data_IF_554670252279
#
_entry.id   IF_554670252279
#
_cell.length_a   1.000
_cell.length_b   1.000
_cell.length_c   1.000
_cell.angle_alpha   90.00
_cell.angle_beta   90.00
_cell.angle_gamma   90.00
#
_symmetry.space_group_name_H-M   'P 1'
#
loop_
_entity.id
_entity.type
_entity.pdbx_description
1 polymer ?
#
# COMPACT_ATOMS: atom_id res chain seq x y z
N UNK A 1 39.50 -15.44 20.05
CA UNK A 1 38.93 -14.37 20.87
C UNK A 1 38.16 -13.46 19.92
N UNK A 2 36.93 -13.11 19.74
CA UNK A 2 36.27 -11.63 19.33
C UNK A 2 36.18 -10.96 20.92
N UNK A 3 36.12 -9.46 19.95
CA UNK A 3 36.25 -8.67 20.75
C UNK A 3 34.42 -8.41 21.32
N UNK A 4 34.21 -8.52 22.69
CA UNK A 4 32.48 -8.49 23.03
C UNK A 4 32.47 -6.54 23.05
N UNK A 5 31.85 -6.55 21.26
CA UNK A 5 31.00 -5.35 21.57
C UNK A 5 29.71 -5.34 22.40
N UNK A 6 29.97 -4.07 23.64
CA UNK A 6 29.27 -3.67 24.36
C UNK A 6 27.34 -3.62 24.50
N UNK A 7 26.91 -4.80 24.30
CA UNK A 7 25.61 -4.92 24.86
C UNK A 7 24.89 -4.89 25.12
N UNK A 8 25.41 -3.81 26.51
CA UNK A 8 24.76 -2.78 27.60
C UNK A 8 24.34 -1.65 27.57
N UNK A 9 23.75 -1.78 26.38
CA UNK A 9 23.24 0.08 26.29
C UNK A 9 21.82 -0.64 26.30
N UNK A 10 21.13 -1.53 25.58
CA UNK A 10 20.11 -1.66 25.46
C UNK A 10 19.13 -1.92 26.75
N UNK A 11 18.07 -1.14 27.09
CA UNK A 11 17.03 -1.46 28.35
C UNK A 11 15.85 -2.84 28.18
N UNK A 12 16.10 -3.91 29.43
CA UNK A 12 15.07 -4.98 29.24
C UNK A 12 13.74 -3.86 28.31
N UNK A 13 12.90 -4.87 27.84
CA UNK A 13 12.03 -5.02 27.40
C UNK A 13 10.73 -4.69 27.97
N UNK A 14 10.60 -5.27 28.86
CA UNK A 14 9.58 -4.82 29.58
C UNK A 14 9.55 -2.94 29.92
N UNK A 15 10.61 -2.39 30.28
CA UNK A 15 10.97 -1.34 30.53
C UNK A 15 11.03 -0.17 29.21
N UNK A 16 11.18 -0.95 28.21
CA UNK A 16 11.09 -0.16 26.94
C UNK A 16 9.49 -0.37 26.53
N UNK A 17 8.52 -0.86 26.71
CA UNK A 17 7.51 -1.05 26.65
C UNK A 17 6.70 -0.29 27.72
N UNK A 18 7.18 -0.21 28.75
CA UNK A 18 6.52 1.36 29.91
C UNK A 18 7.02 2.46 29.51
N UNK A 19 8.43 2.77 28.71
CA UNK A 19 8.72 3.80 28.06
C UNK A 19 7.31 4.31 27.14
N UNK A 20 6.99 3.75 25.99
CA UNK A 20 6.55 4.08 24.62
C UNK A 20 4.97 4.52 25.33
N UNK A 21 4.78 3.13 26.42
CA UNK A 21 3.30 3.68 26.95
C UNK A 21 3.13 4.99 28.15
N UNK A 22 4.14 5.51 28.94
CA UNK A 22 4.38 6.70 29.31
C UNK A 22 4.39 7.95 28.28
N UNK A 23 5.25 7.71 27.21
CA UNK A 23 5.55 8.71 26.74
C UNK A 23 4.50 8.92 25.52
N UNK A 24 3.19 8.05 25.31
CA UNK A 24 1.76 8.01 24.61
C UNK A 24 1.24 8.55 25.58
N UNK A 25 1.02 8.26 26.59
CA UNK A 25 0.41 8.60 27.85
C UNK A 25 0.33 10.49 28.11
N UNK A 26 1.61 10.56 27.68
CA UNK A 26 2.16 12.66 27.55
C UNK A 26 1.76 12.84 26.35
N UNK A 27 1.35 12.79 25.55
CA UNK A 27 0.70 13.39 24.25
C UNK A 27 0.08 14.35 24.31
N UNK A 28 -0.46 15.27 23.75
CA UNK A 28 -2.19 16.08 23.92
C UNK A 28 -3.32 15.59 24.10
N UNK A 29 -3.79 15.67 24.80
CA UNK A 29 -4.99 15.06 24.80
C UNK A 29 -6.23 15.94 24.34
N UNK A 30 -6.64 15.37 22.57
CA UNK A 30 -7.61 16.78 22.00
C UNK A 30 -6.80 17.21 21.15
N UNK A 31 -6.71 18.65 20.68
CA UNK A 31 -6.25 19.50 19.33
C UNK A 31 -4.63 18.64 19.66
N UNK A 32 -4.06 18.38 18.16
CA UNK A 32 -2.86 18.04 18.04
C UNK A 32 -1.99 19.73 18.21
N UNK A 33 -0.68 19.34 18.77
CA UNK A 33 -0.01 20.53 19.13
C UNK A 33 1.47 20.61 18.20
N UNK A 34 1.49 21.66 17.42
CA UNK A 34 2.28 22.02 16.55
C UNK A 34 3.33 22.69 17.39
N UNK A 35 3.57 23.21 18.29
CA UNK A 35 4.70 23.53 19.01
C UNK A 35 5.90 22.71 19.24
N UNK A 36 6.74 22.84 18.79
CA UNK A 36 8.38 22.59 19.07
C UNK A 36 8.76 22.18 20.34
N UNK A 37 8.25 23.63 20.96
CA UNK A 37 9.03 23.64 22.57
C UNK A 37 7.30 22.97 23.69
N UNK A 38 6.42 22.23 22.58
CA UNK A 38 6.12 21.53 24.10
C UNK A 38 6.67 20.57 24.83
N UNK A 39 6.14 20.73 26.10
CA UNK A 39 6.76 19.98 26.98
C UNK A 39 7.20 17.86 26.65
N UNK A 40 5.88 17.84 26.03
CA UNK A 40 5.46 16.60 25.77
C UNK A 40 6.67 16.21 24.26
N UNK A 41 6.74 17.21 23.23
CA UNK A 41 7.56 16.97 22.40
C UNK A 41 9.00 17.09 22.59
N UNK A 42 9.40 17.72 24.07
CA UNK A 42 10.71 17.75 24.44
C UNK A 42 11.03 16.26 24.87
N UNK A 43 9.97 15.69 25.95
CA UNK A 43 9.96 14.58 26.41
C UNK A 43 10.55 13.34 25.56
N UNK A 44 9.83 13.35 24.46
CA UNK A 44 9.40 12.65 23.17
C UNK A 44 11.07 12.54 22.31
N UNK A 45 11.84 13.67 21.93
CA UNK A 45 13.09 14.09 22.11
C UNK A 45 13.90 13.17 22.55
N UNK A 46 13.84 13.77 23.90
CA UNK A 46 14.70 13.42 24.83
C UNK A 46 14.79 11.35 24.90
N UNK A 47 14.09 11.15 24.53
CA UNK A 47 13.50 9.53 24.83
C UNK A 47 13.61 9.09 23.38
N UNK A 48 14.21 9.24 22.29
CA UNK A 48 14.23 9.49 20.87
C UNK A 48 15.20 8.04 20.86
N UNK A 49 16.22 8.13 21.27
CA UNK A 49 17.29 6.79 21.60
C UNK A 49 16.66 5.34 21.29
N UNK A 50 15.70 5.67 22.52
CA UNK A 50 15.18 4.23 22.94
C UNK A 50 14.33 3.71 21.47
N UNK A 51 13.75 4.66 21.23
CA UNK A 51 12.63 4.24 20.03
C UNK A 51 13.96 3.74 18.90
N UNK A 52 14.64 4.50 18.28
CA UNK A 52 15.97 4.43 17.43
C UNK A 52 16.48 2.55 17.78
N UNK A 53 16.76 2.51 19.27
CA UNK A 53 16.95 1.08 19.30
C UNK A 53 16.51 -0.15 19.06
N UNK A 54 15.25 0.07 19.39
CA UNK A 54 14.09 -0.73 19.24
C UNK A 54 14.12 -1.14 18.08
N UNK A 55 13.73 0.24 16.89
CA UNK A 55 13.36 -0.13 15.62
C UNK A 55 14.62 -0.58 14.77
N UNK A 56 15.89 -0.08 14.92
CA UNK A 56 16.66 -0.13 13.85
C UNK A 56 17.98 -1.34 14.94
N UNK A 57 17.78 -1.54 16.21
CA UNK A 57 18.93 -2.20 16.59
C UNK A 57 18.70 -3.76 17.18
N UNK A 58 17.27 -3.35 17.69
CA UNK A 58 17.08 -5.35 18.33
C UNK A 58 16.86 -6.19 17.14
N UNK A 59 17.86 -7.46 18.32
CA UNK A 59 17.84 -8.63 17.32
C UNK A 59 16.55 -9.22 16.71
N UNK A 60 16.62 -9.55 15.51
CA UNK A 60 15.05 -10.15 14.96
C UNK A 60 15.21 -11.44 16.03
N UNK A 61 15.97 -12.36 15.87
CA UNK A 61 16.06 -13.42 17.12
C UNK A 61 15.47 -13.95 17.89
N UNK A 62 15.16 -12.52 18.80
CA UNK A 62 14.52 -12.68 19.79
C UNK A 62 13.32 -12.72 19.50
N UNK A 63 12.38 -13.85 20.00
CA UNK A 63 11.19 -14.67 19.06
C UNK A 63 9.57 -13.65 19.15
N UNK A 64 9.96 -12.17 19.44
CA UNK A 64 8.98 -11.51 19.49
C UNK A 64 8.93 -10.05 18.81
N UNK A 65 8.03 -9.97 18.03
CA UNK A 65 8.28 -8.43 17.31
C UNK A 65 7.99 -7.46 18.02
N UNK A 66 7.83 -7.90 19.28
CA UNK A 66 7.24 -7.08 20.49
C UNK A 66 7.56 -5.47 20.35
N UNK A 67 8.75 -5.38 20.48
CA UNK A 67 9.61 -3.80 20.56
C UNK A 67 9.58 -3.33 19.09
N UNK A 68 9.52 -3.74 18.23
CA UNK A 68 9.14 -2.92 16.80
C UNK A 68 7.60 -2.59 16.84
N UNK A 69 6.75 -3.42 17.29
CA UNK A 69 5.13 -3.64 16.92
C UNK A 69 4.88 -1.85 18.04
N UNK A 70 5.56 -2.23 19.20
CA UNK A 70 5.01 -1.32 20.19
C UNK A 70 5.86 -0.16 19.60
N UNK A 71 7.01 0.32 19.22
CA UNK A 71 7.38 1.44 19.39
C UNK A 71 7.22 2.16 18.19
N UNK A 72 6.51 1.55 17.01
CA UNK A 72 6.05 2.03 15.42
C UNK A 72 4.65 2.39 15.64
N UNK A 73 3.89 2.05 16.88
CA UNK A 73 2.18 1.98 17.77
C UNK A 73 2.64 3.47 18.29
N UNK A 74 3.71 3.45 19.17
CA UNK A 74 3.94 5.01 19.88
C UNK A 74 4.24 6.04 19.00
N UNK A 75 5.50 5.30 17.89
CA UNK A 75 5.27 6.43 16.86
C UNK A 75 4.50 7.24 16.16
N UNK A 76 3.75 6.31 16.04
CA UNK A 76 2.08 6.29 15.03
C UNK A 76 1.52 7.56 15.82
N UNK A 77 1.09 7.49 17.02
CA UNK A 77 0.77 8.60 18.25
C UNK A 77 0.85 9.49 18.31
N UNK A 78 2.23 9.29 18.23
CA UNK A 78 3.45 10.92 18.16
C UNK A 78 2.77 11.81 17.36
N UNK A 79 2.91 10.87 15.71
CA UNK A 79 2.81 12.12 14.28
C UNK A 79 1.50 12.47 14.59
N UNK A 80 0.61 11.96 15.14
CA UNK A 80 -0.72 12.47 14.96
C UNK A 80 -1.55 13.13 15.73
N UNK A 81 -0.86 13.11 17.12
CA UNK A 81 -0.98 14.12 18.20
C UNK A 81 0.06 14.78 18.65
N UNK A 82 1.29 15.06 18.09
CA UNK A 82 2.29 16.02 18.13
C UNK A 82 2.77 16.01 16.90
N UNK A 83 2.23 17.06 15.98
CA UNK A 83 2.98 16.83 14.69
C UNK A 83 4.02 17.33 14.48
N UNK A 84 4.61 18.31 14.93
CA UNK A 84 6.21 18.44 15.57
C UNK A 84 7.05 17.76 15.32
N UNK A 85 6.77 16.65 15.82
CA UNK A 85 7.58 14.94 15.39
C UNK A 85 7.57 14.36 14.05
N UNK A 86 6.39 14.54 13.39
CA UNK A 86 6.16 14.08 12.48
C UNK A 86 7.30 13.52 11.29
N UNK A 87 8.33 14.75 11.11
CA UNK A 87 9.45 14.68 9.97
C UNK A 87 10.35 13.43 10.72
N UNK A 88 10.74 13.55 12.03
CA UNK A 88 11.54 12.68 12.76
C UNK A 88 11.11 11.43 12.47
N UNK A 89 9.55 11.13 12.88
CA UNK A 89 8.53 9.97 13.08
C UNK A 89 9.13 9.01 11.72
N UNK A 90 8.45 9.38 10.92
CA UNK A 90 8.18 9.10 9.41
C UNK A 90 9.66 8.59 8.91
N UNK A 91 10.82 9.30 9.52
CA UNK A 91 12.12 8.99 8.74
C UNK A 91 12.77 8.01 9.63
N UNK A 92 12.40 7.84 10.76
CA UNK A 92 13.32 6.68 11.46
C UNK A 92 11.79 5.30 10.91
N UNK A 93 10.29 5.55 10.52
CA UNK A 93 9.17 4.37 10.42
C UNK A 93 10.06 4.21 9.01
N UNK A 94 10.81 4.79 8.12
CA UNK A 94 11.41 4.44 6.52
C UNK A 94 12.53 3.75 6.47
N UNK A 95 13.13 4.20 7.80
CA UNK A 95 14.44 3.65 7.72
C UNK A 95 14.69 2.26 8.36
N UNK A 96 13.81 2.14 9.55
CA UNK A 96 13.44 0.88 10.06
C UNK A 96 12.80 0.16 8.87
N UNK A 97 11.50 0.32 8.22
CA UNK A 97 11.27 -0.43 7.26
C UNK A 97 12.37 -1.42 6.24
N UNK A 98 12.98 0.02 5.72
CA UNK A 98 14.50 -0.50 4.81
C UNK A 98 15.39 -1.34 5.49
N UNK A 99 15.96 -1.91 6.56
CA UNK A 99 16.81 -1.79 7.51
C UNK A 99 16.10 -3.45 7.94
N UNK A 100 14.78 -3.90 7.88
CA UNK A 100 14.28 -5.05 8.77
C UNK A 100 14.15 -6.12 7.88
N UNK A 101 13.77 -7.27 8.28
CA UNK A 101 13.41 -8.52 7.52
C UNK A 101 12.04 -8.46 7.41
N UNK A 102 11.28 -8.31 8.88
CA UNK A 102 9.99 -7.84 8.72
C UNK A 102 9.77 -6.34 8.61
N UNK A 103 9.09 -5.79 7.77
CA UNK A 103 8.87 -4.05 7.77
C UNK A 103 7.52 -3.94 7.80
N UNK A 104 6.64 -4.91 8.19
CA UNK A 104 5.07 -4.70 8.22
C UNK A 104 5.06 -3.57 9.47
N UNK A 105 5.44 -3.79 10.60
CA UNK A 105 4.96 -2.76 11.77
C UNK A 105 5.43 -1.30 11.04
N UNK A 106 6.13 -1.26 10.54
CA UNK A 106 7.01 0.19 10.45
C UNK A 106 6.09 0.42 9.38
N UNK A 107 5.29 -0.12 8.57
CA UNK A 107 4.90 0.00 7.33
C UNK A 107 3.41 0.40 7.82
N UNK A 108 2.74 -0.27 8.08
CA UNK A 108 1.03 0.54 8.74
C UNK A 108 1.03 1.20 9.62
N UNK A 109 1.87 1.42 10.58
CA UNK A 109 2.20 2.80 10.89
C UNK A 109 2.07 4.15 9.95
N UNK A 110 3.28 3.90 9.19
CA UNK A 110 3.28 4.82 8.21
C UNK A 110 2.12 5.11 7.15
N UNK A 111 1.23 4.01 6.91
CA UNK A 111 -0.06 4.19 6.44
C UNK A 111 -0.84 4.57 6.56
N UNK A 112 -1.04 4.62 8.32
CA UNK A 112 -2.09 4.91 9.66
C UNK A 112 -1.73 6.80 9.51
N UNK A 113 -0.09 7.32 9.45
CA UNK A 113 0.01 8.27 9.81
C UNK A 113 -0.51 9.03 8.27
N UNK A 114 -0.50 8.44 7.15
CA UNK A 114 -0.13 9.10 5.93
C UNK A 114 -2.19 9.36 5.63
N UNK A 115 -3.00 8.58 6.71
CA UNK A 115 -4.02 9.37 6.72
C UNK A 115 -4.93 10.08 7.28
N UNK A 116 -4.00 10.09 8.97
CA UNK A 116 -4.17 10.51 9.83
C UNK A 116 -3.84 11.85 10.28
N UNK A 117 -2.77 12.40 9.55
CA UNK A 117 -2.27 13.73 9.87
C UNK A 117 -2.94 14.60 9.66
N UNK A 118 -3.23 15.80 10.85
CA UNK A 118 -4.13 16.66 10.86
C UNK A 118 -4.02 17.46 10.16
N UNK A 119 -4.22 17.92 8.75
CA UNK A 119 -4.43 18.89 7.94
C UNK A 119 -5.57 20.02 7.93
N UNK A 120 -6.20 21.08 9.07
CA UNK A 120 -4.47 21.59 10.07
C UNK A 120 -4.82 20.95 11.62
N UNK A 121 -3.29 21.61 11.94
CA UNK A 121 -2.66 22.60 12.29
C UNK A 121 -1.44 22.35 10.96
N UNK A 122 -1.24 20.94 10.78
CA UNK A 122 -0.11 20.92 9.94
C UNK A 122 -0.27 21.77 8.62
N UNK A 123 0.90 22.56 7.90
CA UNK A 123 0.47 22.64 6.17
C UNK A 123 0.80 21.54 5.80
N UNK A 124 -0.75 21.45 5.22
CA UNK A 124 -0.69 20.32 3.91
C UNK A 124 0.60 19.94 3.46
N UNK A 125 1.17 20.83 2.65
CA UNK A 125 2.14 20.66 1.49
C UNK A 125 3.44 20.21 2.51
N UNK A 126 3.42 20.49 3.17
CA UNK A 126 4.77 20.14 3.74
C UNK A 126 4.27 18.66 4.66
N UNK A 127 3.23 18.63 5.15
CA UNK A 127 2.95 16.88 5.17
C UNK A 127 3.14 15.89 4.22
N UNK A 128 2.61 16.54 3.22
CA UNK A 128 3.10 15.54 2.11
C UNK A 128 4.26 15.67 1.42
N UNK A 129 5.12 16.57 1.47
CA UNK A 129 6.30 16.57 1.36
C UNK A 129 7.63 15.35 2.06
N UNK A 130 6.97 15.46 3.54
CA UNK A 130 7.85 14.73 4.72
C UNK A 130 7.26 12.83 3.93
N UNK A 131 5.66 12.77 3.79
CA UNK A 131 5.41 11.70 3.66
C UNK A 131 5.75 11.17 2.52
N UNK A 132 5.83 11.63 1.46
CA UNK A 132 6.34 11.82 0.05
C UNK A 132 7.62 10.81 -0.29
N UNK A 133 8.55 11.35 1.09
CA UNK A 133 10.24 10.75 0.64
C UNK A 133 10.10 10.00 1.87
N UNK A 134 9.40 9.59 2.63
CA UNK A 134 9.41 8.22 3.47
C UNK A 134 8.50 7.34 2.67
N UNK A 135 7.43 7.56 2.10
CA UNK A 135 6.56 6.41 1.61
C UNK A 135 8.09 5.77 0.39
N UNK A 136 8.32 6.83 -0.42
CA UNK A 136 9.38 6.46 -1.41
C UNK A 136 10.43 6.03 -0.73
N UNK A 137 11.05 6.16 0.19
CA UNK A 137 12.62 5.43 0.42
C UNK A 137 11.98 4.19 1.02
N UNK A 138 10.76 3.78 1.54
CA UNK A 138 11.02 2.43 2.28
C UNK A 138 10.17 1.81 0.96
N UNK A 139 9.41 2.60 -0.23
CA UNK A 139 8.94 1.40 -0.90
C UNK A 139 10.46 0.78 -1.84
N UNK A 140 11.16 2.07 -2.23
CA UNK A 140 12.55 1.96 -2.82
C UNK A 140 13.48 0.55 -2.60
N UNK A 141 13.54 0.47 -1.14
CA UNK A 141 14.33 -0.41 0.29
C UNK A 141 13.65 -1.49 -0.13
N UNK A 142 12.69 -1.87 -0.10
CA UNK A 142 11.46 -3.02 -0.24
C UNK A 142 11.88 -3.54 -1.84
N UNK A 143 11.77 -2.88 -2.44
CA UNK A 143 11.80 -3.13 -4.39
C UNK A 143 13.08 -3.61 -4.09
N UNK A 144 14.16 -3.56 -3.36
CA UNK A 144 15.91 -3.90 -3.77
C UNK A 144 15.54 -5.58 -3.82
N UNK A 145 14.58 -6.08 -2.61
CA UNK A 145 14.77 -7.05 -2.03
C UNK A 145 13.07 -7.92 -2.79
N UNK A 146 12.88 -7.97 -4.12
CA UNK A 146 11.86 -8.35 -4.57
C UNK A 146 11.23 -9.43 -4.48
N UNK A 147 12.50 -10.76 -4.92
CA UNK A 147 11.99 -12.01 -4.63
C UNK A 147 11.63 -12.57 -3.31
N UNK A 148 12.50 -11.90 -2.26
CA UNK A 148 11.98 -12.07 -0.85
C UNK A 148 10.43 -11.35 -0.69
N UNK A 149 10.65 -10.25 -1.11
CA UNK A 149 9.20 -9.72 -0.66
C UNK A 149 7.66 -10.49 -1.55
N UNK A 150 7.73 -11.18 -2.62
CA UNK A 150 7.07 -12.16 -3.32
C UNK A 150 6.50 -13.39 -2.23
N UNK A 151 7.67 -13.81 -1.87
CA UNK A 151 7.56 -15.30 -0.80
C UNK A 151 7.05 -14.47 0.59
N UNK A 152 6.97 -13.31 0.64
CA UNK A 152 5.82 -13.25 2.26
C UNK A 152 5.17 -11.83 1.63
N UNK A 153 3.30 -12.56 1.69
CA UNK A 153 2.56 -11.69 1.93
C UNK A 153 2.16 -10.57 2.57
N UNK A 154 2.45 -10.56 3.78
CA UNK A 154 1.89 -9.60 4.80
C UNK A 154 2.84 -8.87 4.64
N UNK A 155 3.76 -8.70 4.07
CA UNK A 155 5.03 -7.66 3.63
C UNK A 155 4.32 -6.80 1.94
N UNK A 156 4.03 -7.95 1.37
CA UNK A 156 3.06 -7.52 -0.02
C UNK A 156 2.10 -6.50 0.78
N UNK A 157 1.24 -6.98 1.42
CA UNK A 157 0.23 -6.30 1.98
C UNK A 157 0.17 -5.29 2.67
N UNK A 158 1.50 -4.63 3.55
CA UNK A 158 1.72 -3.95 4.20
C UNK A 158 2.67 -3.31 3.28
N UNK A 159 3.30 -3.23 3.03
CA UNK A 159 3.90 -2.06 1.42
C UNK A 159 2.41 -1.66 0.08
N UNK A 160 1.90 -2.54 -0.02
CA UNK A 160 1.03 -1.65 -1.66
C UNK A 160 -0.14 -1.34 -0.22
N UNK A 161 -0.71 -1.81 0.74
CA UNK A 161 -1.79 -1.13 1.72
C UNK A 161 -0.91 -0.26 1.94
N UNK A 162 -0.15 0.50 2.13
CA UNK A 162 0.35 2.28 2.29
C UNK A 162 0.36 2.67 1.07
N UNK A 163 1.13 1.88 -0.13
CA UNK A 163 1.02 2.86 -1.56
C UNK A 163 -0.41 3.17 -2.33
N UNK A 164 -1.42 2.24 -1.95
CA UNK A 164 -3.26 2.31 -2.05
C UNK A 164 -3.34 3.62 -1.21
N UNK A 165 -2.98 3.64 0.13
CA UNK A 165 -4.02 4.69 0.54
C UNK A 165 -2.77 6.01 0.30
N UNK A 166 -1.65 6.13 0.10
CA UNK A 166 -0.83 7.62 0.00
C UNK A 166 -1.19 7.61 -1.59
N UNK A 167 -1.85 7.35 -2.28
CA UNK A 167 -2.20 7.61 -3.91
C UNK A 167 -3.44 7.53 -3.25
N UNK A 168 -4.58 7.31 -2.77
CA UNK A 168 -6.35 7.81 -2.77
C UNK A 168 -6.54 8.91 -3.10
N UNK A 169 -7.60 8.85 -4.08
CA UNK A 169 -8.13 9.90 -4.51
C UNK A 169 -9.30 10.77 -3.44
N UNK A 170 -9.39 11.76 -3.25
CA UNK A 170 -10.57 12.33 -2.67
C UNK A 170 -11.78 11.14 -3.11
N UNK A 171 -12.69 10.93 -2.37
CA UNK A 171 -13.85 10.92 -2.42
C UNK A 171 -14.80 11.85 -3.37
N UNK A 172 -15.93 11.71 -4.53
CA UNK A 172 -16.82 12.50 -5.07
C UNK A 172 -17.18 13.49 -4.25
N UNK A 173 -16.97 15.17 -4.53
CA UNK A 173 -17.54 16.02 -3.96
C UNK A 173 -16.87 16.04 -2.50
N UNK A 174 -15.67 15.47 -2.02
CA UNK A 174 -14.82 15.71 -0.99
C UNK A 174 -13.62 16.01 -1.31
N UNK A 175 -13.59 17.59 -2.13
CA UNK A 175 -11.89 17.96 -2.10
C UNK A 175 -11.53 18.14 -1.30
N UNK A 176 -10.51 17.89 -1.16
CA UNK A 176 -9.17 17.60 -0.22
C UNK A 176 -9.86 16.85 0.90
N UNK A 177 -10.54 15.59 0.30
CA UNK A 177 -10.98 14.45 1.66
C UNK A 177 -9.37 13.01 1.39
N UNK A 178 -8.69 13.66 0.74
CA UNK A 178 -7.79 12.70 0.39
C UNK A 178 -6.44 12.89 1.02
N UNK A 179 -5.13 12.34 1.19
CA UNK A 179 -4.14 12.60 2.28
C UNK A 179 -3.57 14.12 1.95
N UNK A 180 -3.06 14.17 3.47
CA UNK A 180 -2.90 15.61 3.13
C UNK A 180 -3.27 16.77 2.63
N UNK A 181 -4.63 16.51 2.58
CA UNK A 181 -5.82 17.77 1.73
C UNK A 181 -5.68 17.51 0.18
N UNK A 182 -5.46 16.08 -0.38
CA UNK A 182 -4.94 15.54 -1.68
C UNK A 182 -3.29 16.12 -2.54
N UNK A 183 -2.43 16.47 -1.05
CA UNK A 183 -1.33 17.22 -2.01
C UNK A 183 -0.12 15.81 -1.69
N UNK A 184 -0.27 14.76 -1.22
CA UNK A 184 0.63 13.31 -0.89
C UNK A 184 0.53 12.92 -2.90
N UNK A 185 -0.62 12.49 -2.97
CA UNK A 185 -0.78 11.94 -4.12
C UNK A 185 -0.40 12.37 -5.64
N UNK A 186 -0.10 13.89 -6.08
CA UNK A 186 0.70 14.28 -7.12
C UNK A 186 2.12 13.91 -7.26
N UNK A 187 2.37 14.18 -5.64
CA UNK A 187 3.75 13.80 -5.76
C UNK A 187 4.50 12.62 -5.66
N UNK A 188 3.92 11.61 -5.29
CA UNK A 188 4.32 10.34 -5.80
C UNK A 188 3.73 9.96 -7.34
N UNK A 189 2.78 10.01 -7.62
CA UNK A 189 2.54 9.91 -9.13
C UNK A 189 3.84 11.06 -9.98
N UNK A 190 4.32 11.78 -9.53
CA UNK A 190 5.39 12.22 -10.28
C UNK A 190 6.68 11.15 -10.35
N UNK A 191 6.54 10.48 -9.35
CA UNK A 191 7.76 9.33 -8.85
C UNK A 191 7.68 7.93 -10.13
N UNK A 192 7.48 8.72 -11.37
CA UNK A 192 6.76 7.68 -12.21
C UNK A 192 7.89 5.96 -12.30
N UNK A 193 9.46 6.17 -12.18
CA UNK A 193 10.59 5.21 -11.78
C UNK A 193 9.65 4.00 -11.06
N UNK A 194 9.36 4.77 -9.90
CA UNK A 194 9.24 3.76 -8.67
C UNK A 194 8.00 3.25 -9.15
N UNK A 195 6.77 4.14 -9.74
CA UNK A 195 5.54 3.58 -9.52
C UNK A 195 5.39 2.32 -11.09
N UNK A 196 6.42 2.66 -11.87
CA UNK A 196 6.67 1.51 -13.06
C UNK A 196 7.00 0.34 -12.13
N UNK A 197 7.73 0.29 -10.87
CA UNK A 197 8.79 -0.71 -10.44
C UNK A 197 7.16 -1.66 -9.71
N UNK A 198 7.07 -0.66 -8.91
CA UNK A 198 5.42 -1.18 -8.30
C UNK A 198 4.71 -1.64 -9.06
N UNK A 199 4.33 -0.82 -10.20
CA UNK A 199 2.90 -2.20 -11.20
C UNK A 199 3.95 -3.28 -11.44
N UNK A 200 4.84 -3.02 -12.11
CA UNK A 200 5.69 -4.34 -12.64
C UNK A 200 5.85 -5.53 -11.25
N UNK A 201 6.22 -5.06 -10.32
CA UNK A 201 5.76 -6.19 -8.76
C UNK A 201 4.00 -6.74 -9.12
N UNK A 202 3.12 -5.31 -9.06
CA UNK A 202 1.86 -6.55 -8.89
C UNK A 202 1.83 -7.16 -9.90
N UNK A 203 2.33 -7.11 -11.36
CA UNK A 203 2.02 -7.87 -12.50
C UNK A 203 2.87 -9.23 -12.31
N UNK A 204 3.94 -9.29 -11.27
CA UNK A 204 4.60 -10.42 -10.73
C UNK A 204 3.81 -11.12 -9.80
N UNK A 205 3.66 -10.45 -8.68
CA UNK A 205 3.46 -11.22 -7.40
C UNK A 205 1.87 -11.54 -7.40
N UNK A 206 0.39 -10.80 -8.31
CA UNK A 206 -0.74 -11.08 -8.00
C UNK A 206 -0.70 -12.40 -8.70
N UNK A 207 -1.06 -12.72 -9.56
CA UNK A 207 -1.15 -14.30 -10.28
C UNK A 207 -0.71 -15.13 -8.83
N UNK A 208 0.32 -15.23 -8.20
CA UNK A 208 0.70 -16.21 -7.59
C UNK A 208 0.16 -15.92 -5.22
N UNK A 209 -0.57 -14.38 -5.27
CA UNK A 209 -0.51 -14.59 -4.28
C UNK A 209 -1.68 -14.96 -3.51
N UNK A 210 -1.13 -15.64 -2.97
CA UNK A 210 -2.35 -16.44 -1.72
C UNK A 210 -2.47 -15.17 -0.45
N UNK A 211 -2.53 -14.88 -0.45
CA UNK A 211 -3.19 -13.36 0.85
C UNK A 211 -4.01 -12.32 -0.16
N UNK A 212 -5.12 -12.82 0.76
CA UNK A 212 -6.20 -12.01 0.11
C UNK A 212 -6.09 -10.48 0.41
N UNK A 213 -5.62 -10.10 1.60
CA UNK A 213 -5.58 -9.02 1.47
C UNK A 213 -4.27 -8.10 0.89
N UNK A 214 -3.39 -8.92 0.42
CA UNK A 214 -2.49 -8.80 -0.65
C UNK A 214 -3.03 -8.35 -1.61
N UNK A 215 -3.68 -9.43 -2.25
CA UNK A 215 -4.25 -9.33 -3.58
C UNK A 215 -5.02 -7.83 -4.00
N UNK A 216 -5.94 -7.87 -2.66
CA UNK A 216 -6.64 -6.25 -2.67
C UNK A 216 -5.90 -5.20 -2.72
N UNK A 217 -5.18 -4.81 -1.92
CA UNK A 217 -4.24 -3.93 -1.58
C UNK A 217 -3.18 -3.70 -3.07
N UNK A 218 -3.05 -4.57 -4.04
CA UNK A 218 -2.15 -4.41 -5.33
C UNK A 218 -3.43 -3.98 -5.97
N UNK A 219 -4.77 -4.56 -6.73
CA UNK A 219 -5.43 -3.84 -7.19
C UNK A 219 -6.28 -2.99 -6.91
N UNK A 220 -6.35 -2.57 -5.49
CA UNK A 220 -6.27 -0.56 -5.07
C UNK A 220 -5.35 -0.16 -4.92
N UNK A 221 -4.31 -0.39 -5.22
CA UNK A 221 -3.53 0.36 -5.61
C UNK A 221 -3.50 0.89 -7.45
N UNK A 222 -3.12 -0.39 -8.28
CA UNK A 222 -3.28 -0.29 -9.67
C UNK A 222 -4.46 0.28 -9.93
N UNK A 223 -5.45 0.60 -9.43
CA UNK A 223 -6.41 1.37 -9.84
C UNK A 223 -6.79 2.58 -9.56
N UNK A 224 -6.50 2.87 -8.32
CA UNK A 224 -6.16 4.07 -7.80
C UNK A 224 -5.25 5.38 -9.34
N UNK A 225 -4.12 5.30 -9.35
CA UNK A 225 -3.13 5.28 -10.46
C UNK A 225 -3.80 5.48 -11.53
N UNK A 226 -4.72 4.91 -12.09
CA UNK A 226 -5.32 4.93 -13.31
C UNK A 226 -6.73 5.84 -12.84
N UNK A 227 -7.33 5.91 -11.81
CA UNK A 227 -8.68 6.71 -11.96
C UNK A 227 -8.38 8.71 -11.75
N UNK A 228 -7.60 8.71 -12.47
CA UNK A 228 -7.06 10.46 -12.03
C UNK A 228 -8.02 11.63 -13.25
N UNK A 229 -8.86 12.07 -12.21
CA UNK A 229 -9.80 12.72 -12.57
C UNK A 229 -8.77 14.24 -12.51
N UNK A 230 -7.66 14.70 -11.73
CA UNK A 230 -6.39 15.78 -12.05
C UNK A 230 -5.91 15.74 -13.98
N UNK A 231 -5.44 16.35 -14.47
CA UNK A 231 -4.68 16.29 -15.41
C UNK A 231 -3.88 15.73 -15.59
N UNK A 232 -3.76 14.49 -15.65
CA UNK A 232 -2.44 13.40 -15.88
C UNK A 232 -1.39 14.41 -16.54
N UNK A 233 -0.17 14.40 -16.34
CA UNK A 233 0.81 14.98 -17.03
C UNK A 233 1.44 13.08 -18.30
N UNK A 234 1.28 14.04 -19.46
CA UNK A 234 1.23 13.07 -20.76
C UNK A 234 2.04 11.77 -20.46
N UNK A 235 3.44 12.10 -19.83
CA UNK A 235 4.34 10.84 -19.50
C UNK A 235 3.95 9.93 -18.66
N UNK A 236 2.89 9.98 -17.21
CA UNK A 236 2.00 8.93 -16.38
C UNK A 236 1.54 8.19 -17.64
N UNK A 237 0.83 8.99 -18.09
CA UNK A 237 -0.49 8.39 -19.09
C UNK A 237 0.50 6.82 -19.74
N UNK A 238 1.45 7.93 -20.50
CA UNK A 238 2.28 6.73 -21.30
C UNK A 238 3.25 5.66 -20.55
N UNK A 239 3.19 5.92 -19.43
CA UNK A 239 3.81 4.91 -18.16
C UNK A 239 2.92 3.85 -18.20
N UNK A 240 1.60 4.32 -17.04
CA UNK A 240 0.74 3.54 -17.54
C UNK A 240 0.08 2.59 -18.59
N UNK A 241 0.17 2.76 -19.49
CA UNK A 241 -0.24 2.59 -21.07
C UNK A 241 0.32 1.48 -21.24
N UNK A 242 1.81 1.46 -21.18
CA UNK A 242 3.10 0.44 -21.23
C UNK A 242 2.70 -0.40 -20.08
N UNK A 243 2.03 -0.40 -18.87
CA UNK A 243 1.81 -1.37 -17.98
C UNK A 243 0.66 -1.96 -18.14
N UNK A 244 -0.19 -1.92 -18.93
CA UNK A 244 -1.48 -2.21 -18.89
C UNK A 244 -1.57 -3.38 -19.27
N UNK A 245 -0.82 -3.98 -20.52
CA UNK A 245 -0.90 -5.04 -21.31
C UNK A 245 -0.86 -6.64 -19.83
N UNK A 246 0.63 -6.30 -19.17
CA UNK A 246 0.98 -6.89 -18.03
C UNK A 246 0.40 -6.86 -16.80
N UNK A 247 -0.65 -6.08 -16.57
CA UNK A 247 -1.11 -5.90 -15.34
C UNK A 247 -2.73 -6.85 -15.68
N UNK A 248 -3.64 -6.79 -17.02
CA UNK A 248 -4.31 -7.59 -17.35
C UNK A 248 -4.12 -8.83 -17.46
N UNK A 249 -2.75 -9.41 -18.16
CA UNK A 249 -2.17 -11.00 -17.79
C UNK A 249 -2.29 -11.13 -16.59
N UNK A 250 -1.71 -10.47 -15.49
CA UNK A 250 -1.77 -11.05 -14.42
C UNK A 250 -3.13 -10.84 -13.75
N UNK A 251 -3.88 -10.07 -13.67
CA UNK A 251 -5.41 -9.79 -13.38
C UNK A 251 -6.37 -11.23 -13.80
N UNK A 252 -6.03 -11.72 -14.87
CA UNK A 252 -6.81 -12.80 -15.63
C UNK A 252 -6.57 -13.95 -14.87
N UNK A 253 -5.12 -13.89 -14.86
CA UNK A 253 -4.31 -15.43 -14.44
C UNK A 253 -4.97 -15.39 -12.82
N UNK A 254 -4.79 -14.07 -11.73
CA UNK A 254 -5.62 -14.62 -10.63
C UNK A 254 -7.08 -14.80 -10.65
N UNK A 255 -7.96 -14.01 -11.30
CA UNK A 255 -9.15 -14.50 -11.60
C UNK A 255 -9.23 -16.19 -11.64
N UNK A 256 -8.53 -16.34 -12.62
CA UNK A 256 -8.33 -17.75 -12.40
C UNK A 256 -7.49 -19.31 -11.60
N UNK A 257 -7.12 -18.76 -11.15
CA UNK A 257 -6.15 -19.27 -10.26
C UNK A 257 -6.92 -19.21 -8.87
N UNK A 258 -7.54 -18.20 -8.22
CA UNK A 258 -7.57 -17.40 -6.73
C UNK A 258 -8.77 -18.01 -6.57
N UNK A 259 -9.38 -18.88 -5.66
CA UNK A 259 -10.46 -18.53 -5.17
C UNK A 259 -11.31 -17.50 -4.30
N UNK A 260 -10.38 -16.90 -4.06
CA UNK A 260 -11.10 -16.11 -3.25
C UNK A 260 -11.56 -14.58 -3.69
N UNK A 261 -10.94 -14.59 -4.96
CA UNK A 261 -10.97 -13.62 -5.92
C UNK A 261 -12.73 -13.88 -6.58
N UNK A 262 -13.00 -14.89 -6.20
CA UNK A 262 -15.07 -14.90 -6.18
C UNK A 262 -15.50 -14.59 -5.35
N UNK A 263 -15.15 -13.89 -4.50
CA UNK A 263 -16.06 -13.46 -2.91
C UNK A 263 -16.28 -11.94 -3.40
N UNK A 264 -16.98 -11.57 -2.95
CA UNK A 264 -17.73 -10.30 -3.25
C UNK A 264 -16.80 -8.85 -3.31
N UNK A 265 -16.19 -9.46 -2.33
CA UNK A 265 -15.38 -8.22 -1.52
C UNK A 265 -14.18 -8.16 -2.42
N UNK A 266 -13.77 -9.20 -3.23
CA UNK A 266 -12.32 -9.33 -3.66
C UNK A 266 -12.58 -9.22 -5.28
N UNK A 267 -14.33 -9.41 -5.54
CA UNK A 267 -14.03 -9.35 -6.98
C UNK A 267 -14.33 -7.67 -7.11
N UNK A 268 -14.83 -6.79 -6.44
CA UNK A 268 -14.92 -5.71 -6.21
C UNK A 268 -13.81 -4.98 -6.82
N UNK A 269 -12.86 -5.45 -6.37
CA UNK A 269 -11.44 -4.39 -6.15
C UNK A 269 -10.85 -4.69 -7.79
N UNK A 270 -10.96 -5.85 -8.02
CA UNK A 270 -10.51 -6.38 -9.72
C UNK A 270 -11.73 -5.62 -10.81
N UNK A 271 -12.86 -5.37 -10.20
CA UNK A 271 -13.73 -4.68 -11.02
C UNK A 271 -13.51 -3.48 -11.30
N UNK A 272 -12.83 -2.70 -9.57
CA UNK A 272 -12.68 -1.09 -9.91
C UNK A 272 -11.08 -1.53 -10.30
N UNK A 273 -9.92 -2.12 -10.45
CA UNK A 273 -9.37 -1.64 -11.54
C UNK A 273 -9.59 -1.94 -12.73
N UNK A 274 -10.30 -2.92 -13.58
CA UNK A 274 -10.72 -2.89 -14.99
C UNK A 274 -11.86 -1.83 -15.07
N UNK A 275 -12.74 -0.96 -14.27
CA UNK A 275 -13.42 0.43 -14.30
C UNK A 275 -12.04 1.35 -14.56
N UNK A 276 -11.38 1.57 -13.81
CA UNK A 276 -10.26 2.54 -13.64
C UNK A 276 -9.51 2.90 -14.65
N UNK A 277 -9.01 0.96 -15.40
CA UNK A 277 -8.43 0.63 -16.75
C UNK A 277 -9.28 1.57 -18.04
N UNK A 278 -10.25 1.03 -17.93
CA UNK A 278 -11.20 1.65 -18.91
C UNK A 278 -12.05 2.85 -19.05
N UNK A 279 -11.48 3.73 -18.00
CA UNK A 279 -11.86 5.27 -18.11
C UNK A 279 -10.89 5.58 -18.82
N UNK A 280 -9.39 5.77 -18.41
CA UNK A 280 -7.79 5.99 -18.30
C UNK A 280 -7.58 5.91 -19.50
N UNK A 281 -8.24 4.40 -20.54
CA UNK A 281 -7.37 3.77 -21.48
C UNK A 281 -8.68 3.31 -22.32
N UNK A 282 -9.69 3.76 -22.86
CA UNK A 282 -10.91 3.44 -23.30
C UNK A 282 -10.49 2.35 -24.61
N UNK A 283 -9.03 3.29 -25.25
CA UNK A 283 -8.92 2.82 -27.08
C UNK A 283 -7.41 1.47 -26.28
N UNK A 284 -7.13 1.49 -25.74
CA UNK A 284 -5.60 0.52 -25.64
C UNK A 284 -6.43 -0.92 -24.38
N UNK A 285 -7.24 -0.79 -23.72
CA UNK A 285 -7.31 -1.36 -22.75
C UNK A 285 -8.06 -2.67 -23.47
N UNK A 286 -8.97 -2.94 -24.55
CA UNK A 286 -9.23 -4.02 -25.39
C UNK A 286 -8.33 -4.46 -26.12
N UNK A 287 -7.11 -4.37 -26.27
CA UNK A 287 -6.18 -5.12 -27.35
C UNK A 287 -5.08 -5.51 -25.71
N UNK A 288 -5.14 -4.86 -24.64
CA UNK A 288 -4.76 -5.18 -23.44
C UNK A 288 -4.93 -6.36 -22.87
N UNK A 289 -6.20 -6.23 -23.01
CA UNK A 289 -7.63 -7.16 -21.98
C UNK A 289 -6.99 -8.73 -23.27
N UNK A 290 -7.00 -8.33 -24.72
CA UNK A 290 -6.83 -9.56 -25.21
C UNK A 290 -6.08 -9.77 -25.04
N UNK A 291 -4.35 -9.46 -25.13
CA UNK A 291 -3.19 -9.91 -25.16
C UNK A 291 -3.62 -10.42 -23.50
N UNK A 292 -3.48 -10.50 -22.31
CA UNK A 292 -3.49 -10.52 -21.03
C UNK A 292 -4.38 -12.23 -21.11
N UNK A 293 -5.82 -12.24 -21.67
CA UNK A 293 -6.53 -13.33 -21.87
C UNK A 293 -5.74 -14.47 -22.94
N UNK A 294 -5.03 -13.88 -23.27
CA UNK A 294 -3.79 -15.27 -24.54
C UNK A 294 -3.01 -15.79 -23.78
N UNK A 295 -2.62 -15.16 -22.05
CA UNK A 295 -1.91 -15.89 -21.72
C UNK A 295 -2.57 -16.82 -20.10
N UNK A 296 -3.88 -16.80 -20.06
CA UNK A 296 -4.37 -18.02 -19.32
C UNK A 296 -5.10 -19.09 -20.13
N UNK A 297 -4.61 -20.06 -19.36
CA UNK A 297 -5.22 -21.64 -20.19
C UNK A 297 -6.83 -21.32 -20.01
N UNK A 298 -7.49 -20.89 -20.49
CA UNK A 298 -8.77 -21.11 -20.78
C UNK A 298 -9.31 -21.39 -21.80
N UNK A 299 -10.71 -22.15 -22.51
CA UNK A 299 -11.35 -21.73 -23.42
C UNK A 299 -11.60 -20.94 -23.76
N UNK A 300 -11.84 -20.43 -25.29
CA UNK A 300 -11.56 -19.31 -25.70
C UNK A 300 -12.90 -18.67 -25.97
N UNK A 301 -13.99 -19.18 -25.41
CA UNK A 301 -15.69 -18.99 -25.43
C UNK A 301 -15.47 -18.14 -23.67
N UNK A 302 -14.85 -18.43 -22.90
CA UNK A 302 -14.89 -18.04 -22.02
C UNK A 302 -13.83 -16.87 -21.58
N UNK A 303 -13.10 -17.00 -22.26
CA UNK A 303 -12.37 -15.45 -23.11
C UNK A 303 -13.22 -14.42 -23.43
N UNK A 304 -13.72 -14.84 -24.36
CA UNK A 304 -14.86 -13.56 -25.17
C UNK A 304 -15.75 -13.70 -23.69
N UNK A 305 -16.38 -14.16 -22.93
CA UNK A 305 -17.73 -13.83 -22.03
C UNK A 305 -16.54 -12.79 -21.30
N UNK A 306 -15.28 -12.36 -20.92
CA UNK A 306 -14.95 -11.21 -20.31
C UNK A 306 -14.78 -10.27 -21.23
N UNK A 307 -14.16 -10.56 -22.06
CA UNK A 307 -14.43 -9.33 -23.24
C UNK A 307 -15.61 -8.79 -24.12
N UNK A 308 -16.49 -9.34 -23.63
CA UNK A 308 -17.91 -9.07 -24.27
C UNK A 308 -18.33 -8.14 -22.89
N UNK A 309 -18.08 -8.40 -21.52
CA UNK A 309 -18.90 -8.04 -20.81
C UNK A 309 -18.01 -6.52 -20.50
N UNK A 310 -16.61 -6.51 -20.57
CA UNK A 310 -16.18 -5.26 -20.56
C UNK A 310 -16.40 -4.41 -21.38
N UNK A 311 -16.82 -4.71 -23.30
CA UNK A 311 -17.16 -3.85 -24.04
C UNK A 311 -18.87 -3.48 -23.92
N UNK A 312 -19.45 -4.11 -22.60
CA UNK A 312 -20.79 -4.11 -22.76
C UNK A 312 -20.94 -2.94 -21.30
N UNK A 313 -19.62 -2.42 -20.58
CA UNK A 313 -19.48 -1.93 -19.58
C UNK A 313 -20.67 -0.55 -19.58
N UNK A 314 -20.86 0.39 -20.79
CA UNK A 314 -21.70 1.38 -20.53
C UNK A 314 -23.08 1.13 -20.63
N UNK A 315 -23.43 -0.28 -20.81
CA UNK A 315 -24.98 -0.77 -20.66
C UNK A 315 -25.24 -0.38 -19.38
N UNK A 316 -24.32 -0.84 -17.75
CA UNK A 316 -24.66 -0.95 -17.05
C UNK A 316 -24.95 -0.12 -16.00
N UNK A 317 -25.99 0.48 -15.85
CA UNK A 317 -26.96 1.63 -14.88
C UNK A 317 -26.72 1.22 -13.60
N UNK A 318 -26.13 -0.01 -12.83
CA UNK A 318 -26.13 -0.14 -12.04
C UNK A 318 -24.47 -1.16 -11.55
N UNK A 319 -23.64 -0.95 -10.89
CA UNK A 319 -22.69 -1.58 -10.74
C UNK A 319 -22.46 -2.42 -10.14
N UNK A 320 -23.29 -2.85 -9.25
CA UNK A 320 -23.96 -4.02 -8.99
C UNK A 320 -24.12 -5.49 -9.69
N UNK A 321 -24.92 -4.87 -10.55
CA UNK A 321 -25.32 -6.02 -11.45
C UNK A 321 -23.40 -6.68 -12.72
N UNK A 322 -23.46 -5.80 -12.42
CA UNK A 322 -22.06 -5.68 -13.47
C UNK A 322 -20.67 -6.57 -12.46
N UNK A 323 -20.57 -5.68 -11.18
CA UNK A 323 -19.72 -7.15 -10.16
C UNK A 323 -20.45 -8.17 -10.40
N UNK A 324 -21.65 -8.72 -9.97
CA UNK A 324 -22.30 -10.11 -10.26
C UNK A 324 -22.30 -11.19 -11.44
N UNK A 325 -21.74 -10.23 -12.72
CA UNK A 325 -21.46 -10.37 -14.09
C UNK A 325 -19.98 -11.09 -13.79
N UNK A 326 -19.26 -10.26 -13.44
CA UNK A 326 -17.83 -10.61 -12.91
C UNK A 326 -17.44 -11.71 -12.29
N UNK A 327 -18.02 -12.18 -11.07
CA UNK A 327 -17.85 -13.08 -10.62
C UNK A 327 -18.15 -13.71 -10.91
N UNK A 328 -19.55 -13.95 -11.81
CA UNK A 328 -20.17 -15.51 -12.31
C UNK A 328 -18.72 -15.66 -13.60
N UNK A 329 -18.10 -14.97 -14.05
CA UNK A 329 -16.92 -15.07 -14.67
C UNK A 329 -16.33 -15.84 -14.35
N UNK A 330 -15.99 -15.32 -13.27
CA UNK A 330 -14.69 -15.91 -12.75
C UNK A 330 -14.93 -17.48 -11.63
N UNK A 331 -15.62 -17.46 -11.34
CA UNK A 331 -16.62 -18.84 -10.68
C UNK A 331 -16.36 -20.04 -11.86
N UNK A 332 -17.08 -19.49 -13.13
CA UNK A 332 -16.92 -20.12 -14.32
C UNK A 332 -15.60 -20.86 -14.69
N UNK A 333 -14.27 -19.56 -14.61
CA UNK A 333 -13.25 -20.29 -15.18
C UNK A 333 -12.31 -20.78 -13.74
N UNK A 334 -12.42 -20.50 -12.66
CA UNK A 334 -12.07 -20.95 -11.75
C UNK A 334 -12.67 -22.71 -11.65
N UNK A 335 -13.73 -23.35 -12.43
CA UNK A 335 -14.52 -24.34 -12.33
C UNK A 335 -13.88 -24.99 -13.32
N UNK A 336 -14.19 -24.35 -14.50
CA UNK A 336 -13.32 -24.95 -15.68
C UNK A 336 -11.63 -25.40 -15.26
N UNK A 337 -10.92 -24.49 -15.41
CA UNK A 337 -9.70 -24.90 -15.06
C UNK A 337 -9.45 -26.26 -13.76
N UNK A 338 -10.22 -26.28 -13.01
CA UNK A 338 -9.92 -27.64 -11.60
C UNK A 338 -10.78 -28.57 -12.73
N UNK A 339 -11.30 -28.37 -13.77
CA UNK A 339 -11.79 -29.51 -14.46
C UNK A 339 -11.25 -30.00 -15.31
N UNK A 340 -9.90 -29.43 -15.89
CA UNK A 340 -8.53 -29.14 -16.74
C UNK A 340 -7.49 -29.83 -16.42
N UNK A 341 -7.53 -29.93 -14.94
CA UNK A 341 -6.77 -30.29 -14.24
C UNK A 341 -6.69 -31.75 -13.36
N UNK A 342 -8.23 -32.41 -13.47
CA UNK A 342 -8.11 -33.57 -13.20
C UNK A 342 -8.04 -34.76 -14.47
#
# INVERSE_FOLDING_TARGET
MSPGGNDQDSAPWPASRLLFETLTALLPVGNPSSDADHPAVRMWRQAWHYLEAALLRCPIDSASEQPIKAASQALREAALRAPALLPEVVQLLAQSAAQRESPEAPLLALREIAVGVPCPPVDPLRAAEVLDAAVAAAAEALLQKTQALVETPGELAALFGLLAEAVRPSPPGTAGGGPCEDRLRPLLIARRVLIGRCLSLVSLALPECRSELATKHMMRFAARLMSAEEAQPAAHGEMLSVTLAPLCAALCRALAAQDFLAEPEAVAEAGELLLAAAVAFPIELPAALTAGLGQVDLPDHSKELLQQHMACRAEWSQKGHWLEQLQQIALEWQSERRFNLL
#
